data_IF_855582248036
#
_entry.id   IF_855582248036
#
_cell.length_a   1.000
_cell.length_b   1.000
_cell.length_c   1.000
_cell.angle_alpha   90.00
_cell.angle_beta   90.00
_cell.angle_gamma   90.00
#
_symmetry.space_group_name_H-M   'P 1'
#
loop_
_entity.id
_entity.type
_entity.pdbx_description
1 polymer ?
#
# COMPACT_ATOMS: atom_id res chain seq x y z
N UNK A 1 -12.58 5.50 5.95
CA UNK A 1 -11.92 3.81 5.91
C UNK A 1 -12.72 2.92 7.15
N UNK A 2 -12.50 3.28 8.53
CA UNK A 2 -12.48 2.68 9.44
C UNK A 2 -14.62 2.77 9.87
N UNK A 3 -14.90 3.52 9.38
CA UNK A 3 -16.91 3.91 9.33
C UNK A 3 -17.41 2.91 8.39
N UNK A 4 -16.69 3.01 7.59
CA UNK A 4 -17.07 2.13 6.18
C UNK A 4 -16.51 0.63 6.18
N UNK A 5 -15.65 0.39 6.81
CA UNK A 5 -15.26 -1.09 7.41
C UNK A 5 -16.54 -1.86 8.20
N UNK A 6 -16.91 -0.82 8.89
CA UNK A 6 -17.74 -1.40 9.86
C UNK A 6 -18.88 -1.05 10.15
N UNK A 7 -19.16 0.05 9.02
CA UNK A 7 -21.25 -0.35 8.24
C UNK A 7 -21.10 -1.34 7.41
N UNK A 8 -19.97 -2.20 6.19
CA UNK A 8 -20.10 -3.15 5.67
C UNK A 8 -20.53 -4.53 6.16
N UNK A 9 -19.67 -4.61 7.73
CA UNK A 9 -19.60 -5.39 8.59
C UNK A 9 -20.96 -6.12 9.03
N UNK A 10 -21.44 -4.76 9.48
CA UNK A 10 -22.73 -4.53 10.09
C UNK A 10 -23.98 -5.59 9.07
N UNK A 11 -23.56 -5.10 7.36
CA UNK A 11 -24.41 -4.67 6.77
C UNK A 11 -24.58 -6.64 6.40
N UNK A 12 -23.62 -7.43 6.52
CA UNK A 12 -23.52 -8.49 6.04
C UNK A 12 -23.75 -9.11 7.15
N UNK A 13 -23.93 -8.93 8.45
CA UNK A 13 -24.18 -9.70 10.01
C UNK A 13 -23.13 -10.43 10.20
N UNK A 14 -21.97 -10.39 10.26
CA UNK A 14 -20.50 -10.98 10.50
C UNK A 14 -19.62 -9.92 10.92
N UNK A 15 -18.04 -11.00 11.78
CA UNK A 15 -17.77 -10.31 12.97
C UNK A 15 -16.91 -9.20 11.89
N UNK A 16 -17.03 -7.80 12.17
CA UNK A 16 -16.32 -6.30 11.76
C UNK A 16 -14.61 -6.50 11.50
N UNK A 17 -14.36 -7.08 12.49
CA UNK A 17 -12.73 -7.29 12.60
C UNK A 17 -12.67 -8.47 11.18
N UNK A 18 -13.18 -9.48 11.27
CA UNK A 18 -12.66 -10.85 10.69
C UNK A 18 -13.55 -10.13 8.63
N UNK A 19 -14.43 -9.91 8.82
CA UNK A 19 -15.11 -9.49 7.79
C UNK A 19 -14.18 -8.12 7.16
N UNK A 20 -14.68 -7.28 7.76
CA UNK A 20 -13.81 -5.23 7.76
C UNK A 20 -11.92 -6.10 7.15
N UNK A 21 -11.83 -6.76 7.73
CA UNK A 21 -10.17 -7.14 7.38
C UNK A 21 -9.92 -7.90 5.83
N UNK A 22 -10.51 -8.63 5.72
CA UNK A 22 -11.06 -9.01 4.29
C UNK A 22 -11.72 -7.93 3.31
N UNK A 23 -12.51 -7.37 3.09
CA UNK A 23 -12.99 -6.09 2.72
C UNK A 23 -11.48 -5.38 2.00
N UNK A 24 -11.33 -4.83 3.24
CA UNK A 24 -10.39 -3.87 3.29
C UNK A 24 -8.63 -4.70 1.85
N UNK A 25 -8.69 -5.76 2.30
CA UNK A 25 -7.46 -6.85 1.45
C UNK A 25 -8.13 -6.99 -0.28
N UNK A 26 -9.13 -7.03 -0.04
CA UNK A 26 -10.05 -7.58 -1.34
C UNK A 26 -9.99 -5.94 -2.37
N UNK A 27 -10.29 -4.74 -1.68
CA UNK A 27 -10.40 -3.66 -2.51
C UNK A 27 -8.89 -3.05 -2.31
N UNK A 28 -7.91 -3.17 -2.13
CA UNK A 28 -6.76 -3.01 -1.53
C UNK A 28 -6.16 -3.49 -3.25
N UNK A 29 -6.18 -4.92 -3.16
CA UNK A 29 -5.51 -5.65 -4.16
C UNK A 29 -6.33 -5.17 -5.52
N UNK A 30 -7.57 -4.54 -5.79
CA UNK A 30 -8.28 -4.58 -6.86
C UNK A 30 -7.66 -3.17 -7.33
N UNK A 31 -7.56 -2.20 -6.23
CA UNK A 31 -7.06 -0.86 -6.89
C UNK A 31 -5.64 -1.25 -6.97
N UNK A 32 -4.62 -1.98 -6.19
CA UNK A 32 -3.17 -2.56 -7.10
C UNK A 32 -3.53 -3.00 -8.67
N UNK A 33 -4.23 -3.82 -8.72
CA UNK A 33 -4.49 -4.26 -10.37
C UNK A 33 -4.81 -3.17 -11.55
N UNK A 34 -5.24 -2.00 -10.68
CA UNK A 34 -5.51 -1.29 -11.60
C UNK A 34 -4.29 -0.53 -11.86
N UNK A 35 -3.67 0.11 -10.81
CA UNK A 35 -2.18 0.55 -10.72
C UNK A 35 -1.45 -0.23 -11.74
N UNK A 36 -1.12 -1.70 -11.56
CA UNK A 36 0.11 -2.19 -11.96
C UNK A 36 -0.10 -1.88 -13.55
N UNK A 37 -2.06 -2.12 -14.17
CA UNK A 37 -2.26 -2.07 -15.51
C UNK A 37 -1.41 -0.86 -16.19
N UNK A 38 -1.93 0.25 -15.36
CA UNK A 38 -1.39 1.50 -15.59
C UNK A 38 0.44 1.46 -15.83
N UNK A 39 0.93 1.37 -14.52
CA UNK A 39 2.44 2.05 -14.81
C UNK A 39 3.27 0.50 -15.14
N UNK A 40 2.46 -0.36 -15.79
CA UNK A 40 3.13 -1.50 -16.61
C UNK A 40 3.55 -0.57 -18.19
N UNK A 41 2.66 0.53 -18.55
CA UNK A 41 2.82 1.33 -19.72
C UNK A 41 3.74 2.90 -19.18
N UNK A 42 4.15 3.35 -18.07
CA UNK A 42 4.50 4.89 -17.72
C UNK A 42 6.02 4.17 -17.61
N UNK A 43 5.83 3.44 -16.44
CA UNK A 43 7.38 3.12 -15.34
C UNK A 43 8.46 3.18 -16.02
N UNK A 44 9.36 3.83 -15.71
CA UNK A 44 10.99 3.68 -16.16
C UNK A 44 11.77 3.21 -14.59
N UNK A 45 12.57 3.73 -13.93
CA UNK A 45 12.99 3.26 -12.44
C UNK A 45 11.76 3.71 -11.36
N UNK A 46 11.23 4.46 -11.94
CA UNK A 46 10.02 4.65 -10.87
C UNK A 46 8.24 4.70 -11.28
N UNK A 47 7.28 5.01 -10.96
CA UNK A 47 5.56 4.90 -11.96
C UNK A 47 5.72 5.72 -12.83
N UNK A 48 6.49 6.80 -13.19
CA UNK A 48 6.70 7.41 -14.73
C UNK A 48 7.64 8.06 -14.62
N UNK A 49 8.55 6.94 -15.91
CA UNK A 49 9.93 7.29 -16.33
C UNK A 49 10.98 7.32 -14.99
N UNK A 50 11.97 8.21 -15.14
CA UNK A 50 13.44 7.77 -14.10
C UNK A 50 13.16 8.82 -13.45
N UNK A 51 11.90 9.33 -13.13
CA UNK A 51 12.13 10.85 -11.74
C UNK A 51 11.00 10.18 -10.93
N UNK A 52 11.14 10.43 -9.43
CA UNK A 52 9.91 10.25 -8.64
C UNK A 52 8.96 11.79 -8.99
N UNK A 53 7.65 10.93 -8.96
CA UNK A 53 6.70 11.75 -8.92
C UNK A 53 5.76 11.90 -7.91
N UNK A 54 4.32 12.36 -8.16
CA UNK A 54 3.29 12.46 -7.25
C UNK A 54 2.80 11.29 -6.94
N UNK A 55 2.78 10.01 -8.04
CA UNK A 55 2.38 8.74 -7.95
C UNK A 55 3.12 7.98 -7.55
N UNK A 56 4.66 8.13 -7.10
CA UNK A 56 5.57 7.24 -6.33
C UNK A 56 5.49 7.61 -4.46
N UNK A 57 5.02 8.97 -4.28
CA UNK A 57 4.73 9.43 -3.36
C UNK A 57 3.48 9.21 -2.60
N UNK A 58 2.46 8.64 -2.97
CA UNK A 58 1.01 8.10 -3.12
C UNK A 58 1.15 6.19 -3.03
N UNK A 59 2.53 5.98 -4.01
CA UNK A 59 2.51 4.62 -3.48
C UNK A 59 3.29 3.97 -2.71
N UNK A 60 3.96 4.61 -1.74
CA UNK A 60 4.72 4.28 -0.42
C UNK A 60 3.73 3.68 0.45
N UNK A 61 3.21 4.35 1.00
CA UNK A 61 2.15 3.94 1.51
C UNK A 61 0.95 3.17 1.59
N UNK A 62 0.53 2.93 -0.29
CA UNK A 62 0.12 1.90 -0.24
C UNK A 62 0.00 0.64 -0.18
N UNK A 63 1.90 0.61 -0.54
CA UNK A 63 2.63 -0.70 -0.65
C UNK A 63 2.58 -1.08 1.07
N UNK A 64 2.60 -0.23 2.17
CA UNK A 64 2.81 -0.62 3.51
C UNK A 64 1.09 -0.88 3.77
N UNK A 65 0.47 -0.72 3.33
CA UNK A 65 -0.86 -0.50 3.95
C UNK A 65 -1.82 -2.04 2.68
N UNK A 66 -0.62 -2.45 1.87
CA UNK A 66 -1.28 -4.05 1.45
C UNK A 66 -0.84 -4.45 1.66
N UNK A 67 0.87 -4.83 2.52
CA UNK A 67 1.08 -5.34 2.87
C UNK A 67 0.52 -5.85 4.73
N UNK A 68 0.08 -4.79 5.59
CA UNK A 68 -0.05 -4.61 6.93
C UNK A 68 -1.56 -5.06 6.44
N UNK A 69 -2.47 -5.45 5.48
CA UNK A 69 -3.83 -6.28 4.99
C UNK A 69 -3.84 -7.57 4.38
N UNK A 70 -2.24 -7.98 4.57
CA UNK A 70 -1.97 -9.45 3.52
C UNK A 70 -2.40 -9.05 2.16
N UNK A 71 -1.97 -8.54 1.72
CA UNK A 71 -2.10 -8.27 0.13
C UNK A 71 -1.16 -9.38 -0.65
N UNK A 72 -1.43 -10.31 -1.13
CA UNK A 72 -0.15 -10.84 -1.62
C UNK A 72 0.42 -10.05 -2.53
N UNK A 73 1.76 -9.41 -2.76
CA UNK A 73 2.11 -9.15 -3.49
C UNK A 73 3.52 -9.32 -4.37
N UNK A 74 3.04 -10.71 -4.37
CA UNK A 74 3.70 -11.24 -5.63
C UNK A 74 2.62 -11.40 -7.06
N UNK A 75 0.98 -10.88 -6.84
CA UNK A 75 0.81 -10.39 -8.21
C UNK A 75 0.95 -9.25 -9.01
N UNK A 76 2.13 -8.56 -8.28
CA UNK A 76 2.21 -6.78 -8.58
C UNK A 76 3.68 -6.84 -8.89
N UNK A 77 4.47 -7.23 -9.82
CA UNK A 77 5.63 -7.37 -10.27
C UNK A 77 6.51 -5.94 -10.56
N UNK A 78 5.25 -5.36 -11.13
CA UNK A 78 6.02 -3.79 -11.80
C UNK A 78 5.62 -2.69 -10.25
N UNK A 79 5.14 -2.88 -9.91
CA UNK A 79 4.59 -2.27 -9.08
C UNK A 79 5.84 -2.64 -7.72
N UNK A 80 6.23 -3.66 -7.29
CA UNK A 80 7.25 -4.42 -6.60
C UNK A 80 8.49 -3.93 -6.40
N UNK A 81 8.97 -3.60 -8.23
CA UNK A 81 10.08 -3.15 -8.84
C UNK A 81 10.10 -1.92 -8.36
N UNK A 82 9.02 -1.19 -8.97
CA UNK A 82 8.84 0.31 -8.31
C UNK A 82 9.57 0.45 -6.58
N UNK A 83 8.53 -0.46 -5.65
CA UNK A 83 9.00 -0.21 -4.17
C UNK A 83 10.10 -0.50 -3.92
N UNK A 84 10.73 -1.12 -4.53
CA UNK A 84 12.29 -2.17 -4.40
C UNK A 84 13.44 -0.50 -4.14
N UNK A 85 12.76 0.35 -5.71
CA UNK A 85 13.64 1.51 -6.09
C UNK A 85 12.86 2.77 -4.83
N UNK A 86 12.27 2.75 -4.63
CA UNK A 86 11.81 3.86 -3.23
C UNK A 86 12.18 3.46 -2.23
N UNK A 87 12.55 2.03 -1.83
CA UNK A 87 13.10 1.81 -0.72
C UNK A 87 14.23 2.40 -0.48
N UNK A 88 15.07 2.64 -1.62
CA UNK A 88 16.93 2.84 -1.69
C UNK A 88 16.56 4.54 -0.87
N UNK A 89 15.43 5.29 -1.16
CA UNK A 89 15.35 6.68 -1.41
C UNK A 89 15.09 7.10 -0.25
N UNK A 90 16.60 8.10 0.46
CA UNK A 90 17.09 8.21 1.66
C UNK A 90 15.88 8.94 2.44
N UNK A 91 14.89 9.92 1.37
CA UNK A 91 13.56 10.56 1.97
C UNK A 91 12.27 9.78 2.19
N UNK A 92 12.42 9.20 1.70
CA UNK A 92 11.36 7.54 2.09
C UNK A 92 11.65 6.91 2.82
N UNK A 93 12.78 6.05 3.41
CA UNK A 93 13.06 5.60 4.32
C UNK A 93 13.22 6.65 5.85
N UNK A 94 13.46 8.04 5.72
CA UNK A 94 12.99 8.85 6.82
C UNK A 94 11.88 9.05 7.02
N UNK A 95 10.33 8.98 5.62
CA UNK A 95 9.43 9.42 5.97
C UNK A 95 8.06 7.84 6.29
N UNK A 96 8.85 7.23 6.59
CA UNK A 96 8.67 5.26 6.57
C UNK A 96 7.88 5.77 8.45
N UNK A 97 6.51 5.26 8.09
CA UNK A 97 5.76 5.31 9.28
C UNK A 97 6.91 4.52 10.88
N UNK A 98 7.53 3.92 10.16
CA UNK A 98 8.26 3.24 11.62
C UNK A 98 9.30 3.97 11.99
N UNK A 99 9.45 5.04 11.86
CA UNK A 99 10.92 6.14 12.05
C UNK A 99 10.21 7.53 12.45
N UNK A 100 9.14 7.55 12.58
CA UNK A 100 8.23 8.48 12.96
C UNK A 100 8.78 8.42 14.54
N UNK A 101 8.20 10.24 15.53
CA UNK A 101 8.11 10.05 16.58
C UNK A 101 7.37 9.83 17.73
N UNK A 102 6.23 9.26 17.17
CA UNK A 102 4.88 9.01 17.26
C UNK A 102 4.93 7.40 17.90
N UNK A 103 5.46 7.02 16.48
CA UNK A 103 5.43 5.15 16.10
C UNK A 103 5.65 4.89 17.83
N UNK A 104 5.20 3.60 17.99
CA UNK A 104 5.08 2.57 19.57
C UNK A 104 6.35 2.21 19.37
N UNK A 105 7.27 2.39 20.02
CA UNK A 105 8.68 1.18 20.61
C UNK A 105 8.82 0.35 19.96
N UNK A 106 7.95 -0.68 20.24
CA UNK A 106 7.85 -2.07 19.63
C UNK A 106 7.86 -2.17 18.00
N UNK A 107 7.72 -1.21 17.42
CA UNK A 107 7.21 -1.02 15.92
C UNK A 107 8.53 -0.39 15.27
N UNK A 108 9.09 0.49 16.13
CA UNK A 108 10.81 1.53 15.81
C UNK A 108 11.35 0.48 15.05
N UNK A 109 12.32 0.91 13.72
CA UNK A 109 13.80 0.23 13.60
C UNK A 109 14.36 1.44 13.38
#
# INVERSE_FOLDING_TARGET
MLKQIKQFAKEVGKDPEVEGREWQRRNMAEGMRAYEAIVAKSAGRYSVGDTITMADFCLVPTIDGAVRFGVDMGEFETIGRIGRALEEVEAVKKGGWRTQGDTPEEFRC
#
